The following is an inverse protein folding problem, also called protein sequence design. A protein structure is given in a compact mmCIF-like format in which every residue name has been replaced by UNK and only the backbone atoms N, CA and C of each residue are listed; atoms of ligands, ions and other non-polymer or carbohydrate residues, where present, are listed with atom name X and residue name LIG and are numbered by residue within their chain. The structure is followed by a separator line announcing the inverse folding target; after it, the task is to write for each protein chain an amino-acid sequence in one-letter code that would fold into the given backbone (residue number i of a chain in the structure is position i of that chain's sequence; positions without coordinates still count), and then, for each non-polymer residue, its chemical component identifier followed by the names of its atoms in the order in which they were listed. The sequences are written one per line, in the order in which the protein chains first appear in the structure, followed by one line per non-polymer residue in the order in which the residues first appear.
data_IF_831290372842
#
_entry.id   IF_831290372842
#
_cell.length_a   1.000
_cell.length_b   1.000
_cell.length_c   1.000
_cell.angle_alpha   90.00
_cell.angle_beta   90.00
_cell.angle_gamma   90.00
#
_symmetry.space_group_name_H-M   'P 1'
#
loop_
_entity.id
_entity.type
_entity.pdbx_description
1 polymer ?
#
# COMPACT_ATOMS: atom_id res chain seq x y z
N UNK A 1 30.50 -63.71 -22.15
CA UNK A 1 29.35 -63.76 -21.43
C UNK A 1 29.94 -63.16 -20.19
N UNK A 2 29.86 -62.03 -19.37
CA UNK A 2 30.35 -61.25 -18.48
C UNK A 2 29.25 -61.71 -17.67
N UNK A 3 29.29 -61.61 -16.52
CA UNK A 3 28.18 -61.95 -15.46
C UNK A 3 28.20 -60.33 -14.52
N UNK A 4 27.60 -59.58 -14.19
CA UNK A 4 27.52 -58.14 -13.59
C UNK A 4 28.44 -58.71 -12.02
N UNK A 5 29.13 -57.57 -12.28
CA UNK A 5 30.01 -57.47 -10.81
C UNK A 5 29.02 -56.53 -9.44
N UNK A 6 28.37 -55.94 -10.10
CA UNK A 6 26.98 -55.34 -9.17
C UNK A 6 26.46 -56.46 -8.26
N UNK A 7 26.30 -57.33 -8.34
CA UNK A 7 25.54 -58.08 -7.76
C UNK A 7 25.86 -58.39 -6.23
N UNK A 8 26.98 -57.99 -5.81
CA UNK A 8 27.87 -58.38 -4.17
C UNK A 8 27.34 -57.34 -3.56
N UNK A 9 26.65 -56.08 -3.96
CA UNK A 9 27.01 -54.79 -3.07
C UNK A 9 25.79 -54.72 -2.48
N UNK A 10 24.40 -55.51 -3.04
CA UNK A 10 23.09 -55.33 -2.27
C UNK A 10 23.03 -56.96 -1.75
N UNK A 11 24.45 -57.91 -0.97
CA UNK A 11 23.81 -59.05 -0.35
C UNK A 11 23.78 -58.64 0.97
N UNK A 12 23.57 -57.74 1.52
CA UNK A 12 23.79 -57.25 2.81
C UNK A 12 22.59 -56.88 3.26
N UNK A 13 21.79 -56.13 2.20
CA UNK A 13 20.47 -55.07 2.65
C UNK A 13 18.90 -55.98 3.46
N UNK A 14 19.01 -57.34 3.24
CA UNK A 14 18.32 -58.13 3.09
C UNK A 14 18.08 -58.56 4.87
N UNK A 15 18.89 -58.23 5.52
CA UNK A 15 18.91 -58.73 7.14
C UNK A 15 18.50 -57.64 8.40
N UNK A 16 18.20 -56.15 7.63
CA UNK A 16 17.94 -55.05 8.54
C UNK A 16 16.61 -55.23 9.25
N UNK A 17 16.63 -54.82 10.54
CA UNK A 17 14.93 -54.78 10.95
C UNK A 17 14.13 -53.72 10.76
N UNK A 18 12.89 -53.54 10.90
CA UNK A 18 12.52 -52.24 10.12
C UNK A 18 12.60 -51.33 11.27
N UNK A 19 13.09 -50.32 10.82
CA UNK A 19 12.97 -49.26 11.88
C UNK A 19 11.61 -48.15 11.54
N UNK A 20 10.51 -49.19 12.42
CA UNK A 20 9.18 -48.27 12.41
C UNK A 20 8.69 -47.37 13.57
N UNK A 21 8.91 -46.14 13.20
CA UNK A 21 8.11 -45.07 14.11
C UNK A 21 6.92 -45.34 13.81
N UNK A 22 5.94 -46.05 14.08
CA UNK A 22 4.70 -46.33 14.51
C UNK A 22 3.68 -45.30 15.03
N UNK A 23 3.84 -43.74 14.70
CA UNK A 23 2.73 -43.32 14.84
C UNK A 23 3.10 -42.04 14.23
N UNK A 24 2.24 -42.04 13.04
CA UNK A 24 1.03 -40.68 12.82
C UNK A 24 0.66 -40.98 11.40
N UNK A 25 -1.24 -41.36 11.55
CA UNK A 25 -2.01 -41.42 10.31
C UNK A 25 -1.89 -40.07 9.38
N UNK A 26 -2.12 -40.35 8.26
CA UNK A 26 -2.09 -39.49 7.28
C UNK A 26 -3.92 -39.41 7.44
N UNK A 27 -4.35 -38.16 6.98
CA UNK A 27 -4.92 -38.14 5.68
C UNK A 27 -4.29 -36.68 5.00
N UNK A 28 -4.52 -36.84 3.82
CA UNK A 28 -4.25 -36.11 2.44
C UNK A 28 -5.38 -34.68 2.72
N UNK A 29 -5.01 -34.13 2.77
CA UNK A 29 -6.14 -32.37 1.89
C UNK A 29 -4.99 -31.34 1.99
N UNK A 30 -4.62 -31.02 0.91
CA UNK A 30 -3.74 -30.21 0.52
C UNK A 30 -4.39 -28.58 0.48
N UNK A 31 -4.17 -28.05 1.36
CA UNK A 31 -4.72 -26.18 1.18
C UNK A 31 -3.17 -25.69 1.76
N UNK A 32 -2.95 -24.62 0.41
CA UNK A 32 -1.75 -23.67 0.86
C UNK A 32 -1.71 -23.15 1.96
N UNK A 33 -0.96 -23.59 2.54
CA UNK A 33 -0.09 -22.40 3.54
C UNK A 33 -0.69 -21.35 3.69
N UNK A 34 -1.55 -20.50 3.95
CA UNK A 34 -1.29 -19.09 4.45
C UNK A 34 -0.32 -18.53 4.98
N UNK A 35 0.44 -17.65 4.18
CA UNK A 35 1.36 -16.53 5.33
C UNK A 35 0.86 -16.26 6.34
N UNK A 36 1.13 -16.60 7.37
CA UNK A 36 0.60 -16.10 9.00
C UNK A 36 1.11 -14.30 8.95
N UNK A 37 -0.56 -13.87 8.26
CA UNK A 37 -0.74 -12.45 8.76
C UNK A 37 -0.24 -12.35 10.23
N UNK A 38 0.54 -11.83 10.67
CA UNK A 38 0.64 -11.61 12.26
C UNK A 38 -0.46 -10.40 12.45
N UNK A 39 -1.65 -10.97 12.96
CA UNK A 39 -3.01 -10.23 13.57
C UNK A 39 -2.14 -9.50 14.59
N UNK A 40 -2.28 -8.26 14.71
CA UNK A 40 -1.29 -7.06 15.90
C UNK A 40 -2.56 -7.66 17.01
N UNK A 41 -1.62 -7.43 18.50
CA UNK A 41 -2.26 -7.87 19.71
C UNK A 41 -2.91 -6.66 20.21
N UNK A 42 -4.22 -6.73 20.32
CA UNK A 42 -5.71 -5.63 21.08
C UNK A 42 -4.66 -4.34 21.02
N UNK A 43 -3.55 -4.64 22.05
CA UNK A 43 -2.54 -3.28 22.79
C UNK A 43 -2.09 -3.19 21.59
N UNK A 44 -1.27 -3.55 20.75
CA UNK A 44 -0.93 -2.38 19.73
C UNK A 44 -1.94 -1.79 18.64
N UNK A 45 -3.05 -2.54 18.27
CA UNK A 45 -4.08 -1.71 17.53
C UNK A 45 -4.53 -0.56 18.16
N UNK A 46 -4.75 -0.86 19.64
CA UNK A 46 -5.31 0.71 20.52
C UNK A 46 -4.49 1.79 20.86
N UNK A 47 -3.09 1.48 20.63
CA UNK A 47 -1.69 2.40 20.99
C UNK A 47 -1.62 2.99 19.85
N UNK A 48 -2.17 2.27 18.34
CA UNK A 48 -1.77 2.94 16.68
C UNK A 48 -2.54 3.87 16.95
N UNK A 49 -3.86 3.55 17.32
CA UNK A 49 -5.42 4.24 17.12
C UNK A 49 -5.39 5.59 17.86
N UNK A 50 -4.64 5.58 18.76
CA UNK A 50 -4.32 6.51 19.30
C UNK A 50 -3.04 7.45 18.66
N UNK A 51 -2.22 7.20 18.23
CA UNK A 51 -1.04 7.75 17.32
C UNK A 51 -1.89 8.62 16.40
N UNK A 52 -2.86 7.81 15.97
CA UNK A 52 -3.72 8.14 14.34
C UNK A 52 -5.10 9.23 14.67
N UNK A 53 -5.42 8.89 15.89
CA UNK A 53 -6.26 10.35 16.53
C UNK A 53 -5.65 11.47 16.89
N UNK A 54 -4.73 11.19 17.12
CA UNK A 54 -3.58 12.58 17.90
C UNK A 54 -2.94 13.51 16.98
N UNK A 55 -2.77 12.56 15.51
CA UNK A 55 -2.04 13.40 14.26
C UNK A 55 -3.64 13.76 13.95
N UNK A 56 -4.81 13.07 13.57
CA UNK A 56 -5.90 13.51 12.92
C UNK A 56 -6.78 14.79 13.84
N UNK A 57 -6.23 15.49 15.09
CA UNK A 57 -6.61 15.78 16.14
C UNK A 57 -5.80 17.04 15.78
N UNK A 58 -4.46 16.90 15.91
CA UNK A 58 -3.50 18.11 15.66
C UNK A 58 -3.70 18.72 14.90
N UNK A 59 -3.91 18.11 13.06
CA UNK A 59 -4.56 18.49 11.91
C UNK A 59 -5.56 19.18 11.82
N UNK A 60 -6.76 18.90 12.68
CA UNK A 60 -7.60 19.66 12.63
C UNK A 60 -7.95 20.79 13.11
N UNK A 61 -6.84 20.78 14.36
CA UNK A 61 -6.72 22.11 15.03
C UNK A 61 -5.60 22.83 14.35
N UNK A 62 -5.00 22.63 13.66
CA UNK A 62 -4.22 23.34 12.54
C UNK A 62 -5.18 24.48 11.85
N UNK A 63 -5.72 23.57 10.92
CA UNK A 63 -6.67 23.67 9.79
C UNK A 63 -7.88 24.70 10.63
N UNK A 64 -8.31 24.56 12.28
CA UNK A 64 -9.41 24.96 12.62
C UNK A 64 -8.62 26.57 12.95
N UNK A 65 -7.90 27.19 12.87
CA UNK A 65 -7.21 28.32 12.96
C UNK A 65 -7.26 29.24 11.30
N UNK A 66 -7.74 28.07 10.22
CA UNK A 66 -8.22 28.92 9.21
C UNK A 66 -9.58 28.48 8.61
N UNK A 67 -10.20 27.90 9.15
CA UNK A 67 -11.66 27.66 8.66
C UNK A 67 -12.47 26.73 9.98
N UNK A 68 -13.49 27.63 10.95
CA UNK A 68 -14.17 27.22 11.59
C UNK A 68 -15.41 26.32 10.55
N UNK A 69 -15.36 25.23 10.47
CA UNK A 69 -16.67 24.31 10.47
C UNK A 69 -16.10 22.56 10.16
N UNK A 70 -17.25 22.24 10.91
CA UNK A 70 -17.18 20.50 10.81
C UNK A 70 -15.92 19.77 11.94
N UNK A 71 -17.14 19.81 12.93
CA UNK A 71 -17.02 18.43 13.99
C UNK A 71 -17.06 16.98 13.54
N UNK A 72 -15.99 16.87 13.25
CA UNK A 72 -16.15 15.06 13.12
C UNK A 72 -15.44 14.51 13.85
N UNK A 73 -15.61 13.82 15.39
CA UNK A 73 -15.27 12.72 16.17
C UNK A 73 -15.18 11.36 15.36
N UNK A 74 -14.05 11.26 14.38
CA UNK A 74 -14.19 9.87 14.28
C UNK A 74 -14.32 8.71 15.09
N UNK A 75 -15.09 7.82 15.06
CA UNK A 75 -15.38 6.08 15.39
C UNK A 75 -15.14 5.24 14.42
N UNK A 76 -14.07 4.91 14.95
CA UNK A 76 -13.67 3.72 14.08
C UNK A 76 -14.43 2.52 14.58
N UNK A 77 -14.78 1.95 13.66
CA UNK A 77 -15.97 0.77 14.04
C UNK A 77 -16.22 -0.07 12.52
N UNK A 78 -15.14 -0.16 11.83
CA UNK A 78 -15.08 -1.18 10.75
C UNK A 78 -13.79 -1.81 10.06
N UNK A 79 -14.20 -2.88 9.58
CA UNK A 79 -12.42 -3.55 8.97
C UNK A 79 -12.42 -2.63 7.36
N UNK A 80 -13.26 -2.11 6.76
CA UNK A 80 -13.02 -1.11 5.41
C UNK A 80 -12.97 0.32 6.02
N UNK A 81 -13.48 0.95 7.28
CA UNK A 81 -13.21 2.33 7.63
C UNK A 81 -11.30 2.15 7.91
N UNK A 82 -10.50 1.56 8.39
CA UNK A 82 -9.48 1.24 7.85
C UNK A 82 -8.53 1.77 6.63
N UNK A 83 -9.46 1.23 5.59
CA UNK A 83 -9.15 1.31 4.01
C UNK A 83 -8.82 2.81 4.06
N UNK A 84 -10.00 3.35 4.46
CA UNK A 84 -10.24 4.80 4.18
C UNK A 84 -9.13 5.45 5.23
N UNK A 85 -8.70 5.40 6.58
CA UNK A 85 -8.07 6.12 7.01
C UNK A 85 -6.19 5.76 6.71
N UNK A 86 -5.85 4.71 6.00
CA UNK A 86 -5.05 4.97 5.53
C UNK A 86 -4.62 5.67 4.02
N UNK A 87 -5.80 5.76 2.67
CA UNK A 87 -6.18 6.40 2.40
C UNK A 87 -5.95 8.00 2.35
N UNK A 88 -6.70 8.44 3.55
CA UNK A 88 -6.65 9.60 4.15
C UNK A 88 -5.52 10.03 4.72
N UNK A 89 -4.62 9.18 4.72
CA UNK A 89 -2.77 9.43 5.31
C UNK A 89 -2.07 9.57 4.53
N UNK A 90 -2.05 8.67 2.93
CA UNK A 90 -1.57 8.79 2.05
C UNK A 90 -1.94 10.02 1.16
N UNK A 91 -2.84 10.81 1.53
CA UNK A 91 -3.32 11.81 1.04
C UNK A 91 -2.42 13.37 1.14
N UNK A 92 -2.39 12.90 2.26
CA UNK A 92 -1.74 13.96 3.52
C UNK A 92 -0.15 13.60 3.14
N UNK A 93 0.36 13.04 2.70
CA UNK A 93 1.55 12.74 2.52
C UNK A 93 2.03 13.62 1.06
N UNK A 94 0.94 13.19 0.20
CA UNK A 94 1.14 13.51 -1.59
C UNK A 94 0.68 15.27 -1.58
N UNK A 95 0.61 15.74 -0.35
CA UNK A 95 0.24 17.28 -0.19
C UNK A 95 1.45 17.97 0.39
N UNK A 96 2.22 17.40 1.01
CA UNK A 96 3.65 17.91 1.30
C UNK A 96 4.58 18.45 0.08
N UNK A 97 4.57 19.42 0.39
CA UNK A 97 5.52 20.56 -1.34
C UNK A 97 6.80 19.83 -0.64
N UNK A 98 7.51 18.95 -1.83
CA UNK A 98 8.92 18.96 -2.10
C UNK A 98 9.87 19.73 -1.78
N UNK A 99 10.49 20.07 -0.77
CA UNK A 99 11.77 20.89 -0.41
C UNK A 99 12.82 20.11 -1.87
N UNK A 100 13.76 21.26 -1.68
CA UNK A 100 14.63 21.24 -2.83
C UNK A 100 15.82 20.46 -1.93
N UNK A 101 15.70 20.32 -1.27
CA UNK A 101 16.66 19.37 0.34
C UNK A 101 16.12 18.12 -0.24
N UNK A 102 15.06 17.49 0.17
CA UNK A 102 14.16 16.28 -0.27
C UNK A 102 14.18 16.00 -1.53
N UNK A 103 14.74 16.56 -2.27
CA UNK A 103 14.88 16.38 -3.82
C UNK A 103 16.81 15.27 -3.93
N UNK A 104 17.66 16.91 -3.58
CA UNK A 104 18.41 16.62 -3.50
C UNK A 104 19.54 15.39 -2.85
N UNK A 105 18.27 14.91 -1.83
CA UNK A 105 18.77 13.48 -0.94
C UNK A 105 18.19 12.43 -1.42
N UNK A 106 17.16 12.37 -2.43
CA UNK A 106 16.60 11.28 -3.36
C UNK A 106 17.74 11.39 -4.57
N UNK A 107 18.00 11.96 -4.89
CA UNK A 107 18.83 12.11 -6.40
C UNK A 107 19.80 11.45 -5.71
N UNK A 108 20.85 12.19 -4.81
CA UNK A 108 21.97 11.60 -4.04
C UNK A 108 21.80 10.05 -3.93
N UNK A 109 20.63 9.66 -3.29
CA UNK A 109 19.81 8.29 -2.63
C UNK A 109 20.39 7.24 -4.07
N UNK A 110 19.34 7.84 -5.22
CA UNK A 110 20.08 7.18 -6.83
C UNK A 110 21.28 6.89 -6.97
N UNK A 111 21.73 8.06 -6.94
CA UNK A 111 23.28 7.66 -7.42
C UNK A 111 24.18 6.92 -6.32
N UNK A 112 23.94 6.96 -5.08
CA UNK A 112 24.34 5.58 -4.51
C UNK A 112 23.81 3.98 -4.50
N UNK A 113 22.55 3.78 -5.09
CA UNK A 113 22.08 2.99 -6.05
C UNK A 113 23.01 2.42 -7.00
N UNK A 114 22.90 3.44 -7.71
CA UNK A 114 23.89 3.01 -9.50
C UNK A 114 24.77 2.97 -9.16
N UNK A 115 25.68 3.29 -7.92
CA UNK A 115 27.31 3.02 -7.80
C UNK A 115 27.32 1.53 -7.10
N UNK A 116 26.35 0.93 -6.80
CA UNK A 116 26.89 -0.72 -6.09
C UNK A 116 26.72 -1.42 -7.60
N UNK A 117 28.04 -2.32 -7.39
CA UNK A 117 27.94 -3.36 -8.67
C UNK A 117 27.36 -4.15 -8.44
N UNK A 118 26.81 -4.77 -7.32
CA UNK A 118 26.39 -6.10 -7.05
C UNK A 118 25.26 -5.88 -6.51
N UNK A 119 24.10 -7.13 -6.56
CA UNK A 119 22.93 -6.99 -6.03
C UNK A 119 22.84 -7.23 -4.86
N UNK A 120 23.88 -8.05 -4.24
CA UNK A 120 24.32 -8.15 -2.51
C UNK A 120 24.64 -6.50 -2.00
N UNK A 121 25.55 -5.71 -2.92
CA UNK A 121 25.60 -4.97 -2.36
C UNK A 121 24.48 -3.78 -2.05
N UNK A 122 24.22 -3.70 -3.14
CA UNK A 122 22.18 -2.65 -3.10
C UNK A 122 21.87 -3.27 -2.14
N UNK A 123 21.63 -4.79 -1.96
CA UNK A 123 20.49 -5.06 -0.66
C UNK A 123 21.38 -4.60 0.64
N UNK A 124 22.31 -4.78 0.78
CA UNK A 124 23.04 -4.58 1.86
C UNK A 124 23.04 -2.87 2.56
N UNK A 125 23.16 -2.36 1.31
CA UNK A 125 22.88 -0.52 1.12
C UNK A 125 21.28 -0.29 1.73
N UNK A 126 20.54 -1.13 0.75
CA UNK A 126 19.05 -0.99 1.34
C UNK A 126 18.40 -0.87 2.97
N UNK A 127 19.12 -2.23 3.74
CA UNK A 127 18.71 -2.30 4.79
C UNK A 127 19.22 -1.26 5.41
N UNK A 128 20.45 -1.10 5.58
CA UNK A 128 21.11 -0.06 6.19
C UNK A 128 20.74 1.45 5.84
N UNK A 129 20.66 1.75 4.91
CA UNK A 129 20.09 3.16 4.66
C UNK A 129 18.73 3.85 4.01
N UNK A 130 17.91 2.33 3.83
CA UNK A 130 16.59 2.87 3.98
C UNK A 130 15.87 2.30 4.74
N UNK A 131 15.81 1.05 5.37
CA UNK A 131 14.93 0.36 6.05
C UNK A 131 15.45 0.63 7.69
N UNK A 132 16.98 0.56 7.76
CA UNK A 132 17.08 0.88 9.14
C UNK A 132 16.67 2.46 9.59
N UNK A 133 16.93 3.49 8.79
CA UNK A 133 16.28 4.78 8.82
C UNK A 133 14.66 4.70 8.99
N UNK A 134 13.81 3.96 8.64
CA UNK A 134 12.61 3.45 8.56
C UNK A 134 12.26 3.43 10.27
N UNK A 135 12.95 2.65 10.33
CA UNK A 135 13.05 1.99 11.88
C UNK A 135 13.56 3.16 13.06
N UNK A 136 14.44 3.93 12.63
CA UNK A 136 14.38 5.23 13.39
C UNK A 136 13.50 6.05 13.52
N UNK A 137 13.11 6.45 12.46
CA UNK A 137 11.81 7.25 12.53
C UNK A 137 10.74 6.57 13.53
N UNK A 138 10.24 5.57 13.14
CA UNK A 138 9.17 4.56 14.03
C UNK A 138 9.74 4.61 15.64
N UNK A 139 10.94 5.04 16.04
CA UNK A 139 11.02 4.17 17.21
C UNK A 139 11.28 6.00 17.53
N UNK A 140 11.95 6.78 17.02
CA UNK A 140 11.24 8.01 17.55
C UNK A 140 9.88 8.82 17.37
N UNK A 141 9.50 8.46 16.75
CA UNK A 141 7.95 8.84 16.90
C UNK A 141 7.24 8.20 18.10
N UNK A 142 7.64 6.63 17.96
CA UNK A 142 6.88 6.43 19.74
C UNK A 142 7.69 6.75 20.98
N UNK A 143 8.74 7.29 21.26
CA UNK A 143 9.24 7.85 22.14
C UNK A 143 8.89 9.92 22.28
N UNK A 144 8.36 10.04 21.24
CA UNK A 144 8.08 11.29 21.08
C UNK A 144 6.33 11.23 21.44
N UNK A 145 5.59 10.13 21.41
CA UNK A 145 4.29 10.25 21.76
C UNK A 145 4.45 9.44 23.83
N UNK A 146 5.06 8.71 24.12
CA UNK A 146 5.52 8.34 25.08
C UNK A 146 5.45 10.01 25.73
N UNK A 147 6.53 10.57 25.54
CA UNK A 147 7.01 11.97 26.23
C UNK A 147 4.93 13.04 26.05
N UNK A 148 4.45 12.63 25.52
CA UNK A 148 3.61 13.36 25.49
C UNK A 148 2.06 12.43 26.49
N UNK A 149 2.30 11.04 25.93
CA UNK A 149 1.07 10.74 27.30
C UNK A 149 1.37 10.88 28.47
N UNK A 150 3.28 10.87 28.78
CA UNK A 150 3.41 11.16 30.73
C UNK A 150 3.44 12.93 30.92
N UNK A 151 3.34 13.32 29.77
CA UNK A 151 3.29 15.33 30.22
C UNK A 151 1.74 15.87 29.83
N UNK A 152 0.57 14.94 30.33
CA UNK A 152 -0.65 15.29 29.65
C UNK A 152 -1.30 16.35 30.53
N UNK A 153 -0.32 16.97 31.67
CA UNK A 153 -1.00 18.32 32.15
C UNK A 153 -0.86 19.71 31.36
N UNK A 154 0.26 19.49 30.19
CA UNK A 154 0.52 20.50 29.50
C UNK A 154 0.35 20.77 28.21
N UNK A 155 -0.96 21.51 28.35
CA UNK A 155 -1.72 22.09 26.81
C UNK A 155 -1.36 22.93 25.99
N UNK A 156 -0.08 23.49 26.34
CA UNK A 156 0.33 24.64 26.06
C UNK A 156 1.42 24.70 24.99
N UNK A 157 2.14 23.63 24.53
CA UNK A 157 2.90 23.51 23.21
C UNK A 157 2.84 22.48 22.34
N UNK A 158 2.47 23.14 20.83
CA UNK A 158 2.21 22.11 19.24
C UNK A 158 3.81 21.95 19.41
N UNK A 159 4.25 21.08 20.22
CA UNK A 159 5.30 20.06 19.58
C UNK A 159 4.81 19.75 18.34
N UNK A 160 6.26 19.96 17.53
CA UNK A 160 5.70 19.68 15.97
C UNK A 160 5.52 17.99 16.05
N UNK A 161 4.80 18.15 15.24
CA UNK A 161 4.35 16.34 15.10
C UNK A 161 5.54 15.60 14.25
N UNK A 162 5.67 14.30 15.37
CA UNK A 162 6.78 13.88 14.69
C UNK A 162 6.85 13.52 13.09
N UNK A 163 7.60 13.18 12.35
CA UNK A 163 7.77 12.61 11.13
C UNK A 163 8.01 11.57 11.69
N UNK A 164 6.39 10.89 11.01
CA UNK A 164 6.46 9.62 11.09
C UNK A 164 7.40 8.21 9.98
N UNK A 165 8.01 9.01 8.19
CA UNK A 165 8.55 8.24 7.24
C UNK A 165 9.22 9.36 6.89
N UNK A 166 10.19 9.07 5.68
CA UNK A 166 11.31 10.63 5.25
C UNK A 166 9.82 10.45 3.74
N UNK A 167 9.54 11.61 3.05
CA UNK A 167 8.96 11.85 1.66
C UNK A 167 9.32 11.06 0.92
N UNK A 168 10.91 10.71 1.47
CA UNK A 168 11.53 9.97 0.02
C UNK A 168 11.05 8.60 -0.43
N UNK A 169 10.61 8.05 0.51
CA UNK A 169 10.77 6.69 1.07
C UNK A 169 10.51 5.87 -0.10
N UNK A 170 8.94 5.89 -0.62
CA UNK A 170 8.23 5.18 -1.12
C UNK A 170 9.13 5.27 -3.09
N UNK A 171 9.45 6.54 -3.13
CA UNK A 171 10.46 6.70 -4.12
C UNK A 171 11.44 5.63 -4.09
N UNK A 172 12.34 5.80 -2.97
CA UNK A 172 13.34 4.75 -3.09
C UNK A 172 12.82 3.24 -3.01
N UNK A 173 11.83 3.04 -2.31
CA UNK A 173 11.20 1.43 -2.24
C UNK A 173 11.30 1.38 -4.39
N UNK A 174 10.19 2.05 -4.80
CA UNK A 174 9.99 1.90 -6.12
C UNK A 174 11.11 1.66 -7.15
N UNK A 175 12.45 2.84 -6.53
CA UNK A 175 13.23 2.74 -7.57
C UNK A 175 14.21 1.14 -7.09
N UNK A 176 14.15 0.78 -5.93
CA UNK A 176 14.75 -0.40 -5.61
C UNK A 176 14.17 -2.13 -6.47
N UNK A 177 12.99 -1.80 -6.50
CA UNK A 177 12.31 -3.00 -7.14
C UNK A 177 12.76 -2.89 -8.45
N UNK A 178 12.38 -1.51 -9.07
CA UNK A 178 13.22 -1.74 -10.82
C UNK A 178 14.71 -1.57 -10.97
N UNK A 179 15.13 -1.29 -9.90
CA UNK A 179 16.82 -1.93 -9.95
C UNK A 179 17.03 -2.94 -10.02
N UNK A 180 16.71 -3.87 -8.95
CA UNK A 180 16.85 -5.07 -8.73
C UNK A 180 15.96 -6.18 -10.13
N UNK A 181 15.20 -5.35 -10.12
CA UNK A 181 14.64 -6.70 -11.54
C UNK A 181 15.49 -5.88 -12.97
N UNK A 182 15.08 -4.59 -13.30
CA UNK A 182 16.33 -4.22 -14.74
C UNK A 182 17.77 -4.33 -14.55
N UNK A 183 18.43 -4.12 -13.52
CA UNK A 183 19.85 -3.88 -13.49
C UNK A 183 20.65 -5.07 -13.12
N UNK A 184 19.97 -5.61 -12.38
CA UNK A 184 20.63 -7.16 -11.86
C UNK A 184 19.76 -8.53 -12.04
N UNK A 185 18.62 -8.30 -12.98
CA UNK A 185 17.77 -9.30 -13.71
C UNK A 185 17.04 -10.15 -12.80
N UNK A 186 17.09 -9.95 -11.15
CA UNK A 186 16.24 -9.92 -10.09
C UNK A 186 14.93 -9.69 -9.85
N UNK A 187 14.07 -11.02 -10.84
CA UNK A 187 12.51 -10.66 -9.87
C UNK A 187 11.98 -10.79 -8.70
N UNK A 188 12.69 -11.93 -8.25
CA UNK A 188 12.05 -12.90 -6.87
C UNK A 188 12.88 -11.49 -5.95
N UNK A 189 13.97 -10.63 -5.95
CA UNK A 189 14.30 -10.15 -4.62
C UNK A 189 13.08 -8.53 -5.17
N UNK A 190 13.16 -8.37 -6.31
CA UNK A 190 12.11 -7.40 -6.72
C UNK A 190 10.81 -7.12 -5.64
N UNK A 191 10.36 -8.22 -5.44
CA UNK A 191 9.15 -8.69 -4.91
C UNK A 191 9.47 -8.83 -3.61
N UNK A 192 10.77 -9.52 -2.86
CA UNK A 192 10.83 -9.99 -1.74
C UNK A 192 11.20 -7.90 -0.99
N UNK A 193 11.86 -7.18 -1.79
CA UNK A 193 11.55 -5.88 -1.00
C UNK A 193 10.47 -5.02 -0.83
N UNK A 194 9.42 -5.45 -1.88
CA UNK A 194 8.38 -4.82 -1.36
C UNK A 194 7.67 -5.74 -0.47
N UNK A 195 7.57 -6.84 0.02
CA UNK A 195 6.86 -7.45 1.44
C UNK A 195 8.47 -7.44 2.27
N UNK A 196 9.14 -6.94 2.37
CA UNK A 196 10.26 -6.47 3.14
C UNK A 196 9.51 -5.48 3.79
N UNK A 197 9.09 -4.12 3.26
CA UNK A 197 8.95 -2.95 3.62
C UNK A 197 7.29 -2.78 3.91
N UNK A 198 6.72 -3.76 3.64
CA UNK A 198 4.95 -4.14 4.02
C UNK A 198 5.18 -4.69 5.53
N UNK A 199 6.10 -5.51 5.78
CA UNK A 199 6.38 -6.28 7.08
C UNK A 199 7.08 -5.58 8.08
N UNK A 200 7.93 -4.41 7.39
CA UNK A 200 8.85 -3.71 8.58
C UNK A 200 7.79 -3.02 9.46
N UNK A 201 6.91 -2.62 9.08
CA UNK A 201 6.19 -1.84 10.43
C UNK A 201 5.04 -0.91 9.38
N UNK A 202 3.62 -0.76 10.58
CA UNK A 202 2.95 0.20 9.66
C UNK A 202 3.35 1.38 8.96
N UNK A 203 3.60 2.57 9.42
CA UNK A 203 4.06 3.40 8.92
C UNK A 203 4.95 3.13 7.42
N UNK A 204 5.57 2.30 7.45
CA UNK A 204 6.90 1.69 6.11
C UNK A 204 5.67 1.34 5.69
N UNK A 205 4.79 0.81 5.67
CA UNK A 205 3.76 -0.26 4.89
C UNK A 205 2.69 1.20 3.85
N UNK A 206 2.51 1.69 5.37
CA UNK A 206 1.77 2.94 4.58
C UNK A 206 2.03 4.00 3.66
N UNK A 207 3.47 4.71 4.30
CA UNK A 207 4.12 5.80 3.21
C UNK A 207 5.14 4.92 2.14
N UNK A 208 5.70 3.68 2.10
CA UNK A 208 6.70 3.16 1.40
C UNK A 208 5.59 2.27 0.45
N UNK A 209 4.19 1.43 0.75
CA UNK A 209 4.00 1.26 -0.18
C UNK A 209 2.67 1.26 -1.12
N UNK A 210 3.59 2.31 -1.90
CA UNK A 210 2.07 3.38 -2.62
C UNK A 210 2.47 2.96 -4.32
N UNK A 211 1.33 3.62 -4.80
CA UNK A 211 0.95 3.12 -6.29
C UNK A 211 2.32 3.13 -7.02
N UNK A 212 3.58 4.36 -6.84
CA UNK A 212 4.74 3.88 -7.44
C UNK A 212 5.11 2.60 -6.80
N UNK A 213 5.48 2.05 -5.86
CA UNK A 213 5.87 0.42 -5.41
C UNK A 213 4.95 -0.59 -6.01
N UNK A 214 3.65 -0.30 -5.93
CA UNK A 214 2.74 -1.26 -6.76
C UNK A 214 2.88 -1.48 -8.05
N UNK A 215 3.14 -0.50 -8.80
CA UNK A 215 3.53 -0.13 -10.16
C UNK A 215 4.35 -0.94 -10.99
N UNK A 216 5.78 -1.09 -9.65
CA UNK A 216 6.77 -1.76 -9.87
C UNK A 216 6.49 -3.12 -9.61
N UNK A 217 5.69 -3.53 -8.62
CA UNK A 217 5.09 -5.07 -8.02
C UNK A 217 4.03 -5.55 -9.46
N UNK A 218 3.17 -4.88 -9.87
CA UNK A 218 2.35 -5.35 -10.73
C UNK A 218 3.36 -5.46 -12.38
N UNK A 219 3.62 -4.91 -12.74
CA UNK A 219 5.21 -5.01 -13.79
C UNK A 219 5.92 -6.15 -13.66
N UNK A 220 6.37 -6.55 -12.46
CA UNK A 220 7.03 -7.48 -12.61
C UNK A 220 6.71 -8.58 -12.25
N UNK A 221 5.37 -8.86 -11.83
CA UNK A 221 4.89 -9.67 -11.61
C UNK A 221 4.24 -10.18 -13.27
N UNK A 222 3.82 -9.30 -14.02
CA UNK A 222 3.17 -9.62 -14.88
C UNK A 222 4.97 -10.33 -16.07
N UNK A 223 5.64 -9.26 -15.96
CA UNK A 223 6.98 -9.59 -17.23
C UNK A 223 7.92 -10.66 -16.79
N UNK A 224 7.70 -11.12 -15.48
CA UNK A 224 8.64 -12.35 -15.10
C UNK A 224 8.08 -13.09 -14.65
N UNK A 225 6.96 -13.20 -14.07
CA UNK A 225 5.96 -14.28 -13.67
C UNK A 225 4.87 -15.00 -14.42
N UNK A 226 4.73 -13.90 -15.15
CA UNK A 226 3.19 -13.92 -15.99
C UNK A 226 2.31 -14.48 -15.20
N UNK A 227 1.83 -13.65 -13.53
CA UNK A 227 1.08 -14.31 -12.92
C UNK A 227 0.09 -13.30 -12.82
N UNK A 228 -1.32 -13.92 -13.92
CA UNK A 228 -2.17 -12.94 -13.42
C UNK A 228 -3.50 -13.17 -12.51
N UNK A 229 -3.23 -13.98 -11.64
CA UNK A 229 -3.51 -13.24 -10.21
C UNK A 229 -3.10 -12.76 -9.15
N UNK A 230 -1.90 -13.42 -9.24
CA UNK A 230 -0.74 -12.43 -8.72
C UNK A 230 -1.06 -10.41 -8.76
N UNK A 231 -1.01 -10.39 -10.23
CA UNK A 231 -1.61 -8.77 -10.17
C UNK A 231 -3.07 -8.54 -10.39
N UNK A 232 -4.13 -9.31 -10.13
CA UNK A 232 -5.23 -9.17 -9.73
C UNK A 232 -5.28 -9.00 -8.26
N UNK A 233 -4.53 -10.03 -7.35
CA UNK A 233 -4.55 -9.50 -5.97
C UNK A 233 -3.50 -8.40 -5.39
N UNK A 234 -2.67 -8.34 -6.59
CA UNK A 234 -2.04 -6.78 -6.16
C UNK A 234 -3.10 -5.71 -6.45
N UNK A 235 -3.97 -5.30 -7.21
CA UNK A 235 -4.71 -4.62 -7.51
C UNK A 235 -5.70 -4.25 -6.57
N UNK A 236 -6.68 -5.86 -6.35
CA UNK A 236 -7.18 -5.64 -4.74
C UNK A 236 -6.77 -4.88 -3.86
N UNK A 237 -5.56 -5.23 -3.65
CA UNK A 237 -4.75 -4.73 -1.96
C UNK A 237 -4.73 -3.33 -2.31
N UNK A 238 -4.33 -2.72 -3.65
CA UNK A 238 -4.53 -1.53 -3.62
C UNK A 238 -5.60 -0.58 -3.72
N UNK A 239 -7.07 -1.01 -3.90
CA UNK A 239 -7.95 -0.33 -3.69
C UNK A 239 -8.70 -0.75 -2.42
N UNK A 240 -8.26 -2.06 -1.27
CA UNK A 240 -8.30 -1.71 -0.25
C UNK A 240 -8.02 -1.45 0.63
N UNK A 241 -6.88 -1.40 0.19
CA UNK A 241 -5.96 0.12 0.75
C UNK A 241 -6.06 1.46 0.81
N UNK A 242 -6.65 2.15 -0.24
CA UNK A 242 -7.06 3.31 -0.59
C UNK A 242 -6.00 3.85 -1.15
N UNK A 243 -5.35 3.05 -1.88
CA UNK A 243 -3.71 3.54 -3.07
C UNK A 243 -4.66 3.60 -4.47
N UNK A 244 -4.48 5.26 -4.63
CA UNK A 244 -4.88 5.45 -6.07
C UNK A 244 -4.61 4.87 -7.26
N UNK A 245 -4.95 4.15 -8.17
CA UNK A 245 -4.40 3.67 -9.41
C UNK A 245 -4.56 5.19 -10.76
N UNK A 246 -3.26 5.00 -10.90
CA UNK A 246 -2.44 6.03 -11.35
C UNK A 246 -2.62 6.06 -13.12
N UNK A 247 -2.43 6.89 -14.15
CA UNK A 247 -2.33 6.66 -15.22
C UNK A 247 -1.71 5.56 -15.78
N UNK A 248 -0.31 5.49 -14.94
CA UNK A 248 0.65 4.83 -15.34
C UNK A 248 0.17 3.05 -14.72
N UNK A 249 -0.71 3.02 -13.93
CA UNK A 249 -1.02 1.59 -13.67
C UNK A 249 -1.91 1.05 -15.05
N UNK A 250 -2.77 1.80 -15.28
CA UNK A 250 -3.53 1.42 -16.40
C UNK A 250 -2.92 1.78 -17.52
N UNK A 251 -1.82 1.83 -17.75
CA UNK A 251 -0.93 1.94 -18.99
C UNK A 251 0.07 0.38 -19.06
N UNK A 252 -0.11 -0.03 -17.80
CA UNK A 252 0.78 -1.39 -17.50
C UNK A 252 -0.51 -2.25 -17.56
N UNK A 253 -1.78 -2.33 -17.43
CA UNK A 253 -2.72 -3.10 -17.08
C UNK A 253 -3.33 -3.41 -18.61
N UNK A 254 -3.44 -2.40 -19.55
CA UNK A 254 -3.48 -2.16 -20.81
C UNK A 254 -2.81 -2.90 -21.52
N UNK A 255 -1.25 -2.92 -21.25
CA UNK A 255 -0.59 -3.82 -22.51
C UNK A 255 -0.44 -4.82 -21.50
N UNK A 256 -0.66 -5.37 -20.41
CA UNK A 256 -0.82 -6.92 -20.09
C UNK A 256 -1.91 -7.40 -20.82
N UNK A 257 -3.25 -6.86 -20.76
CA UNK A 257 -4.45 -7.24 -21.60
C UNK A 257 -3.59 -7.54 -23.27
N UNK A 258 -2.91 -6.64 -23.81
CA UNK A 258 -2.83 -7.03 -24.68
C UNK A 258 -1.97 -8.05 -25.00
N UNK A 259 -0.65 -8.13 -24.41
CA UNK A 259 0.01 -9.46 -24.39
C UNK A 259 -0.49 -10.82 -23.47
N UNK A 260 -1.48 -10.36 -23.00
CA UNK A 260 -2.08 -11.74 -22.85
C UNK A 260 -2.93 -12.39 -23.48
N UNK A 261 -3.78 -11.39 -24.33
CA UNK A 261 -4.84 -11.69 -25.53
C UNK A 261 -3.94 -12.18 -26.46
N UNK A 262 -2.90 -11.46 -26.92
CA UNK A 262 -1.81 -12.14 -28.06
C UNK A 262 -0.95 -13.51 -27.70
N UNK A 263 -0.72 -13.73 -26.42
CA UNK A 263 -0.39 -14.95 -26.05
C UNK A 263 -1.42 -16.16 -25.79
N UNK A 264 -3.08 -15.83 -25.61
CA UNK A 264 -4.22 -16.94 -25.43
C UNK A 264 -4.68 -17.73 -27.05
N UNK A 265 -4.12 -16.14 -27.86
CA UNK A 265 -4.58 -16.63 -29.71
C UNK A 265 -3.42 -17.66 -30.17
N UNK A 266 -2.14 -17.90 -29.08
CA UNK A 266 -1.11 -18.82 -29.94
C UNK A 266 -1.47 -19.95 -29.42
N UNK A 267 -2.10 -20.09 -28.03
CA UNK A 267 -2.16 -21.45 -26.90
C UNK A 267 -3.11 -21.91 -27.27
N UNK A 268 -4.35 -21.49 -29.06
CA UNK A 268 -5.49 -22.23 -28.93
C UNK A 268 -5.62 -24.21 -28.77
N UNK A 269 -4.81 -24.36 -28.55
CA UNK A 269 -4.73 -26.35 -28.12
C UNK A 269 -4.79 -26.50 -26.86
N UNK A 270 -4.99 -25.96 -25.55
CA UNK A 270 -5.21 -26.29 -24.36
C UNK A 270 -6.58 -26.68 -23.64
N UNK A 271 -7.23 -27.08 -23.87
CA UNK A 271 -8.65 -27.30 -23.56
C UNK A 271 -9.48 -27.08 -22.26
N UNK A 272 -8.97 -26.53 -21.13
CA UNK A 272 -9.22 -26.27 -19.99
C UNK A 272 -9.14 -24.97 -18.99
N UNK A 273 -8.18 -24.23 -19.83
CA UNK A 273 -8.15 -22.90 -18.83
C UNK A 273 -8.79 -21.03 -19.55
N UNK A 274 -9.13 -21.46 -20.69
CA UNK A 274 -9.85 -20.24 -21.20
C UNK A 274 -11.05 -19.18 -20.69
N UNK A 275 -11.90 -20.00 -20.12
CA UNK A 275 -12.54 -19.43 -19.19
C UNK A 275 -11.92 -18.30 -17.72
N UNK A 276 -10.92 -18.84 -16.95
CA UNK A 276 -10.71 -18.60 -16.37
C UNK A 276 -9.38 -17.32 -16.34
N UNK A 277 -9.02 -17.16 -17.79
CA UNK A 277 -8.03 -15.96 -17.76
C UNK A 277 -8.58 -15.19 -17.87
N UNK A 278 -10.26 -15.01 -18.86
CA UNK A 278 -11.14 -14.18 -19.22
C UNK A 278 -12.01 -13.45 -18.38
N UNK A 279 -12.11 -14.29 -17.27
CA UNK A 279 -13.32 -13.84 -16.19
C UNK A 279 -11.42 -12.99 -14.92
N UNK A 280 -10.58 -13.15 -15.04
CA UNK A 280 -9.43 -12.89 -14.19
C UNK A 280 -9.04 -11.46 -15.08
N UNK A 281 -9.05 -11.68 -16.29
CA UNK A 281 -8.62 -10.22 -16.58
C UNK A 281 -10.35 -8.88 -16.76
N UNK A 282 -11.34 -9.95 -16.55
CA UNK A 282 -12.59 -8.78 -16.09
C UNK A 282 -12.69 -8.51 -15.02
N UNK A 283 -11.87 -8.90 -14.24
CA UNK A 283 -11.84 -8.85 -12.33
C UNK A 283 -11.27 -7.61 -12.19
N UNK A 284 -10.04 -7.62 -13.03
CA UNK A 284 -9.03 -6.73 -13.33
C UNK A 284 -9.59 -5.92 -13.68
N UNK A 285 -10.66 -5.69 -14.88
CA UNK A 285 -10.68 -3.95 -15.20
C UNK A 285 -11.99 -3.44 -14.23
N UNK A 286 -12.96 -4.50 -13.49
CA UNK A 286 -13.72 -4.11 -12.64
C UNK A 286 -12.52 -3.50 -11.70
N UNK A 287 -11.61 -3.57 -11.38
CA UNK A 287 -11.19 -2.80 -9.88
C UNK A 287 -10.55 -1.73 -10.61
N UNK A 288 -10.36 -1.55 -12.16
CA UNK A 288 -9.38 -0.77 -12.77
C UNK A 288 -10.31 0.52 -12.87
N UNK A 289 -11.45 0.23 -12.74
CA UNK A 289 -12.58 1.19 -13.60
C UNK A 289 -13.00 2.23 -12.78
N UNK A 290 -12.51 3.34 -12.98
CA UNK A 290 -13.06 4.33 -11.92
C UNK A 290 -14.33 4.12 -11.35
N UNK A 291 -14.83 4.33 -10.09
CA UNK A 291 -16.38 4.10 -9.77
C UNK A 291 -16.82 5.67 -10.65
N UNK A 292 -17.91 5.26 -11.00
CA UNK A 292 -18.40 6.22 -11.60
C UNK A 292 -18.93 7.29 -10.88
N UNK A 293 -18.50 8.42 -10.81
CA UNK A 293 -18.91 9.69 -10.21
C UNK A 293 -20.18 9.60 -10.01
N UNK A 294 -20.73 9.14 -9.00
CA UNK A 294 -22.05 9.57 -8.55
C UNK A 294 -22.29 10.84 -9.15
N UNK A 295 -23.17 11.33 -10.25
CA UNK A 295 -23.13 12.31 -10.09
C UNK A 295 -22.78 13.80 -8.94
N UNK A 296 -22.15 14.50 -8.87
CA UNK A 296 -21.91 15.66 -8.12
C UNK A 296 -22.46 16.51 -8.43
N UNK A 297 -23.76 16.28 -10.23
CA UNK A 297 -24.72 16.94 -10.57
C UNK A 297 -25.80 17.14 -9.25
N UNK A 298 -26.05 16.38 -8.21
CA UNK A 298 -26.85 16.01 -7.92
C UNK A 298 -26.76 16.71 -6.14
N UNK A 299 -25.67 16.41 -5.45
CA UNK A 299 -25.44 17.59 -4.45
C UNK A 299 -25.82 19.10 -4.87
N UNK A 300 -24.94 19.20 -6.07
CA UNK A 300 -24.96 20.98 -6.72
C UNK A 300 -26.42 21.21 -6.93
N UNK A 301 -27.06 19.97 -7.32
CA UNK A 301 -28.79 20.76 -7.58
C UNK A 301 -29.38 21.26 -6.09
N UNK A 302 -28.65 19.99 -4.85
CA UNK A 302 -29.46 20.22 -3.43
C UNK A 302 -29.04 21.69 -2.92
N UNK A 303 -27.71 22.10 -3.55
CA UNK A 303 -26.96 22.99 -2.57
C UNK A 303 -28.17 24.97 -3.49
N UNK A 304 -28.11 24.54 -4.82
CA UNK A 304 -29.12 25.66 -5.31
C UNK A 304 -30.40 25.80 -5.09
N UNK A 305 -31.03 24.64 -4.43
CA UNK A 305 -32.56 24.56 -4.30
C UNK A 305 -32.68 25.77 -3.77
N UNK A 306 -31.81 26.09 -2.18
CA UNK A 306 -32.22 27.41 -1.42
C UNK A 306 -31.96 28.85 -2.32
N UNK A 307 -31.38 28.76 -3.27
CA UNK A 307 -31.42 30.04 -4.04
C UNK A 307 -32.56 30.34 -5.04
N UNK A 308 -33.41 29.24 -5.66
CA UNK A 308 -34.46 29.01 -6.35
C UNK A 308 -35.81 29.21 -5.83
N UNK A 309 -35.73 29.06 -4.35
CA UNK A 309 -37.31 29.53 -4.37
C UNK A 309 -37.27 31.47 -3.71
N UNK A 310 -37.29 31.22 -5.30
CA UNK A 310 -38.10 33.15 -5.54
C UNK A 310 -39.94 32.20 -5.81
N UNK A 311 -40.30 32.51 -4.55
CA UNK A 311 -41.61 32.70 -3.64
C UNK A 311 -41.67 33.88 -4.09
N UNK A 312 -42.25 34.47 -4.45
CA UNK A 312 -43.31 36.20 -4.54
C UNK A 312 -43.59 35.89 -3.19
N UNK A 313 -43.79 37.57 -2.98
CA UNK A 313 -44.41 37.91 -1.48
C UNK A 313 -43.57 37.96 -0.42
N UNK A 314 -43.29 38.59 0.11
CA UNK A 314 -43.02 39.93 0.75
C UNK A 314 -42.16 41.15 1.11
N UNK A 315 -42.80 41.73 0.05
CA UNK A 315 -42.39 43.80 1.25
C UNK A 315 -41.39 43.88 1.77
N UNK A 316 -40.05 43.84 2.43
CA UNK A 316 -39.25 44.26 3.26
C UNK A 316 -38.49 45.48 2.45
N UNK A 317 -38.69 46.53 2.45
CA UNK A 317 -37.78 47.63 2.38
C UNK A 317 -36.52 47.80 3.28
N UNK A 318 -35.73 47.56 2.88
CA UNK A 318 -34.40 48.05 4.19
C UNK A 318 -33.75 49.28 3.19
N UNK A 319 -34.24 49.77 3.31
CA UNK A 319 -33.95 51.24 2.84
C UNK A 319 -35.12 52.79 3.23
N UNK A 320 -35.06 52.90 4.53
CA UNK A 320 -35.32 53.81 4.79
C UNK A 320 -35.04 54.20 6.54
N UNK A 321 -33.52 54.24 6.11
CA UNK A 321 -33.15 55.26 7.89
C UNK A 321 -32.24 56.28 6.94
N UNK A 322 -32.60 57.46 7.33
CA UNK A 322 -32.36 58.75 7.78
C UNK A 322 -32.58 59.78 6.32
N UNK A 323 -33.55 60.55 5.69
CA UNK A 323 -33.77 62.27 5.51
C UNK A 323 -34.24 62.88 6.24
N UNK A 324 -34.57 63.37 7.38
CA UNK A 324 -34.84 64.27 8.16
C UNK A 324 -33.74 65.02 9.60
N UNK A 325 -32.74 65.94 9.38
CA UNK A 325 -32.27 66.77 10.12
C UNK A 325 -33.06 68.52 9.38
N UNK A 326 -34.19 68.48 10.78
CA UNK A 326 -34.32 69.95 10.61
C UNK A 326 -34.89 70.38 12.37
#
# INVERSE_FOLDING_TARGET
MEGDTWDHVFKGIKNMPPLTSSALRNPISQTPRRVRKQAMTATELSAFDDMFTMIFDAVSEQKSSEMRTSNSRVKVSGPGELGDLFGKLRKHSKRMRWTTEEEELLDRKKEAMDLCDTDQELLEWAVREVFDESQKFEAASREALQKVNTNADNKGSVAKLPILQSPIYPHIIAHLMRTFRDKYRDPHLAVSIFEHARNLSIPSYVFGCTTLAYNELIETRWRHFHDLKGVHDALQEMVVNGVDIDNNTRNIIDRLRREAGERNLWVEDDYLGEGELWNALKAIEVLVRKPEANSSTDRSKKWNDWKTSDTADKHWSFNQWDDSRF
#
